data_IF_836053436486
#
_entry.id   IF_836053436486
#
_cell.length_a   1.000
_cell.length_b   1.000
_cell.length_c   1.000
_cell.angle_alpha   90.00
_cell.angle_beta   90.00
_cell.angle_gamma   90.00
#
_symmetry.space_group_name_H-M   'P 1'
#
loop_
_entity.id
_entity.type
_entity.pdbx_description
1 polymer ?
#
# COMPACT_ATOMS: atom_id res chain seq x y z
N UNK A 1 -0.53 78.97 13.38
CA UNK A 1 0.57 78.58 11.64
C UNK A 1 1.59 77.95 12.22
N UNK A 2 2.03 77.43 11.09
CA UNK A 2 2.16 75.93 10.72
C UNK A 2 4.15 75.85 11.20
N UNK A 3 4.60 74.70 10.85
CA UNK A 3 5.92 74.67 10.73
C UNK A 3 5.65 73.06 10.35
N UNK A 4 6.14 72.53 8.81
CA UNK A 4 6.07 71.06 7.91
C UNK A 4 6.96 70.54 7.99
N UNK A 5 6.87 68.84 8.22
CA UNK A 5 7.38 68.12 7.99
C UNK A 5 9.05 68.08 7.92
N UNK A 6 9.58 66.74 7.43
CA UNK A 6 9.33 65.86 6.56
C UNK A 6 9.74 63.89 7.21
N UNK A 7 8.43 63.36 6.61
CA UNK A 7 8.70 62.00 6.09
C UNK A 7 9.97 61.21 6.24
N UNK A 8 10.01 59.91 7.39
CA UNK A 8 10.47 59.03 6.88
C UNK A 8 10.32 57.72 6.08
N UNK A 9 10.45 57.74 5.14
CA UNK A 9 10.10 56.62 4.47
C UNK A 9 10.76 55.16 5.21
N UNK A 10 10.67 54.54 5.34
CA UNK A 10 11.13 53.79 6.23
C UNK A 10 11.32 52.43 4.82
N UNK A 11 12.17 52.25 4.45
CA UNK A 11 12.56 51.37 3.55
C UNK A 11 12.27 50.01 3.81
N UNK A 12 11.54 49.12 3.93
CA UNK A 12 11.49 47.72 4.41
C UNK A 12 12.30 46.10 2.52
N UNK A 13 13.56 46.32 3.54
CA UNK A 13 14.19 45.36 2.72
C UNK A 13 13.34 43.62 3.03
N UNK A 14 13.08 43.31 1.80
CA UNK A 14 12.56 42.08 2.10
C UNK A 14 14.23 41.37 1.49
N UNK A 15 14.06 40.59 2.53
CA UNK A 15 15.41 39.62 2.52
C UNK A 15 14.73 38.12 2.15
N UNK A 16 15.10 37.41 0.79
CA UNK A 16 14.64 36.33 0.40
C UNK A 16 15.03 35.49 0.70
N UNK A 17 15.02 34.59 1.90
CA UNK A 17 15.76 33.89 2.49
C UNK A 17 15.09 32.13 1.73
N UNK A 18 15.99 31.59 1.24
CA UNK A 18 16.09 30.51 0.68
C UNK A 18 15.49 29.28 0.86
N UNK A 19 14.35 29.13 1.47
CA UNK A 19 13.93 28.24 2.70
C UNK A 19 14.65 26.82 1.43
N UNK A 20 15.57 25.88 1.95
CA UNK A 20 16.28 24.44 1.15
C UNK A 20 14.52 23.91 1.59
N UNK A 21 14.44 23.16 0.25
CA UNK A 21 12.79 22.08 0.56
C UNK A 21 13.71 20.82 0.67
N UNK A 22 13.42 20.23 1.54
CA UNK A 22 13.40 19.11 1.97
C UNK A 22 13.16 18.23 0.86
N UNK A 23 14.43 16.74 0.24
CA UNK A 23 14.26 16.30 -0.60
C UNK A 23 13.11 15.35 -0.39
N UNK A 24 12.36 15.58 -1.55
CA UNK A 24 11.31 15.03 -1.51
C UNK A 24 11.39 12.92 -1.66
N UNK A 25 11.35 12.46 -1.22
CA UNK A 25 11.51 10.79 -0.93
C UNK A 25 10.66 10.35 -1.58
N UNK A 26 10.90 9.65 -3.19
CA UNK A 26 10.22 9.39 -4.16
C UNK A 26 9.55 8.08 -3.45
N UNK A 27 8.31 8.48 -3.20
CA UNK A 27 7.80 7.07 -2.98
C UNK A 27 7.20 5.76 -4.23
N UNK A 28 7.43 4.86 -4.18
CA UNK A 28 7.71 3.96 -4.99
C UNK A 28 6.27 3.93 -5.28
N UNK A 29 5.65 3.60 -6.22
CA UNK A 29 4.42 3.26 -6.33
C UNK A 29 3.90 2.44 -6.30
N UNK A 30 2.62 2.66 -5.09
CA UNK A 30 1.91 1.10 -4.76
C UNK A 30 2.00 0.28 -5.60
N UNK A 31 2.31 -1.03 -5.56
CA UNK A 31 2.30 -2.31 -6.03
C UNK A 31 1.03 -2.98 -5.28
N UNK A 32 0.08 -3.38 -6.13
CA UNK A 32 -1.10 -4.45 -6.16
C UNK A 32 -1.19 -5.58 -6.42
N UNK A 33 -2.19 -7.03 -6.23
CA UNK A 33 -1.46 -8.47 -5.97
C UNK A 33 -2.72 -8.02 -7.36
N UNK A 34 -2.41 -8.73 -8.34
CA UNK A 34 -3.36 -8.92 -9.30
C UNK A 34 -4.67 -9.66 -9.33
N UNK A 35 -5.64 -9.17 -9.54
CA UNK A 35 -6.72 -9.67 -9.41
C UNK A 35 -7.79 -9.49 -8.02
N UNK A 36 -6.77 -8.90 -7.55
CA UNK A 36 -7.87 -8.58 -5.78
C UNK A 36 -7.32 -7.07 -5.56
N UNK A 37 -8.75 -6.74 -5.74
CA UNK A 37 -9.24 -5.06 -6.13
C UNK A 37 -8.46 -4.47 -4.37
N UNK A 38 -7.56 -3.42 -4.67
CA UNK A 38 -6.66 -2.37 -3.70
C UNK A 38 -6.16 -3.34 -2.81
N UNK A 39 -5.41 -4.46 -3.18
CA UNK A 39 -4.47 -5.69 -2.46
C UNK A 39 -3.12 -4.57 -2.52
N UNK A 40 -2.63 -4.41 -1.27
CA UNK A 40 -1.46 -4.20 -1.43
C UNK A 40 -0.62 -5.21 -1.70
N UNK A 41 0.66 -5.21 -2.92
CA UNK A 41 1.69 -6.07 -2.75
C UNK A 41 2.81 -5.83 -1.77
N UNK A 42 3.08 -6.45 -0.70
CA UNK A 42 3.87 -6.38 0.19
C UNK A 42 4.89 -5.96 -0.30
N UNK A 43 6.03 -4.92 0.21
CA UNK A 43 7.24 -4.35 -0.08
C UNK A 43 7.87 -5.49 0.33
N UNK A 44 9.24 -5.71 -1.02
CA UNK A 44 9.74 -7.31 -0.80
C UNK A 44 9.22 -8.65 -1.06
N UNK A 45 7.92 -8.37 -2.06
CA UNK A 45 7.53 -9.78 -2.71
C UNK A 45 7.33 -9.02 -4.18
N UNK A 46 7.66 -10.07 -4.85
CA UNK A 46 7.45 -9.98 -6.69
C UNK A 46 6.15 -11.28 -6.64
N UNK A 47 5.84 -9.95 -7.53
CA UNK A 47 4.58 -11.25 -8.07
C UNK A 47 4.57 -12.28 -9.48
N UNK A 48 3.82 -13.20 -8.86
CA UNK A 48 4.17 -14.74 -10.22
C UNK A 48 3.34 -14.40 -11.10
N UNK A 49 2.90 -13.91 -11.95
CA UNK A 49 1.82 -13.76 -12.73
C UNK A 49 2.09 -14.61 -13.52
N UNK A 50 2.74 -15.86 -13.79
CA UNK A 50 3.20 -17.02 -14.81
C UNK A 50 1.88 -18.04 -13.85
N UNK A 51 1.94 -18.21 -12.46
CA UNK A 51 1.59 -19.03 -11.95
C UNK A 51 -0.33 -18.56 -11.15
N UNK A 52 -0.52 -17.41 -11.34
CA UNK A 52 -1.65 -17.00 -10.98
C UNK A 52 -2.78 -17.74 -11.98
N UNK A 53 -4.22 -17.88 -11.68
CA UNK A 53 -5.00 -17.84 -11.73
C UNK A 53 -6.74 -16.86 -11.61
N UNK A 54 -7.01 -16.46 -13.00
CA UNK A 54 -8.47 -15.60 -12.41
C UNK A 54 -9.49 -16.25 -12.98
N UNK A 55 -10.44 -16.77 -12.50
CA UNK A 55 -12.00 -17.29 -13.14
C UNK A 55 -13.01 -16.46 -12.84
N UNK A 56 -13.82 -15.94 -13.99
CA UNK A 56 -14.89 -14.61 -13.57
C UNK A 56 -16.27 -15.94 -13.73
N UNK A 57 -17.19 -15.78 -13.44
CA UNK A 57 -18.73 -16.38 -12.83
C UNK A 57 -19.50 -15.51 -13.05
N UNK A 58 -20.86 -15.66 -13.56
CA UNK A 58 -22.18 -14.65 -12.80
C UNK A 58 -21.90 -14.28 -11.49
N UNK A 59 -21.82 -15.65 -10.57
CA UNK A 59 -21.48 -15.46 -9.30
C UNK A 59 -20.64 -14.78 -8.75
N UNK A 60 -19.73 -14.37 -9.27
CA UNK A 60 -18.25 -13.09 -8.71
C UNK A 60 -17.27 -13.79 -9.38
N UNK A 61 -16.03 -13.59 -8.85
CA UNK A 61 -14.80 -13.36 -9.45
C UNK A 61 -13.76 -14.68 -8.21
N UNK A 62 -13.32 -15.83 -8.64
CA UNK A 62 -11.82 -16.46 -8.07
C UNK A 62 -10.96 -16.41 -8.23
N UNK A 63 -10.24 -15.66 -7.23
CA UNK A 63 -9.06 -15.40 -7.91
C UNK A 63 -7.67 -16.42 -7.52
N UNK A 64 -6.68 -16.67 -7.69
CA UNK A 64 -5.25 -17.57 -7.23
C UNK A 64 -3.82 -16.86 -8.09
N UNK A 65 -3.35 -15.43 -6.65
CA UNK A 65 -2.01 -15.49 -7.00
C UNK A 65 -1.00 -15.55 -6.43
N UNK A 66 0.52 -15.29 -6.54
CA UNK A 66 1.27 -15.98 -6.04
C UNK A 66 2.44 -14.44 -5.97
N UNK A 67 3.14 -14.68 -5.07
CA UNK A 67 4.52 -13.92 -4.92
C UNK A 67 5.38 -14.12 -3.64
N UNK A 68 6.43 -13.93 -4.68
CA UNK A 68 7.83 -14.25 -3.76
C UNK A 68 8.63 -13.39 -3.33
N UNK A 69 9.49 -13.57 -2.06
CA UNK A 69 10.42 -12.87 -1.93
C UNK A 69 10.99 -12.89 -0.79
N UNK A 70 12.37 -12.22 -0.67
CA UNK A 70 13.26 -12.44 0.51
C UNK A 70 12.68 -12.29 2.10
N UNK A 71 11.71 -13.23 2.71
CA UNK A 71 11.27 -12.32 3.62
C UNK A 71 10.37 -13.63 3.85
N UNK A 72 9.79 -13.83 5.95
CA UNK A 72 9.58 -15.36 6.30
C UNK A 72 7.90 -14.88 6.32
N UNK A 73 7.36 -15.59 6.25
CA UNK A 73 5.69 -15.78 6.74
C UNK A 73 5.30 -15.00 8.21
N UNK A 74 5.69 -14.83 8.87
CA UNK A 74 5.87 -14.12 9.89
C UNK A 74 5.24 -12.17 9.73
N UNK A 75 6.47 -12.03 8.43
CA UNK A 75 6.59 -11.09 8.26
C UNK A 75 5.68 -10.10 7.57
N UNK A 76 5.28 -10.85 6.71
CA UNK A 76 4.26 -11.24 5.91
C UNK A 76 3.11 -11.20 6.47
N UNK A 77 2.38 -11.89 7.27
CA UNK A 77 1.30 -12.25 8.35
C UNK A 77 0.87 -11.13 8.68
N UNK A 78 2.19 -10.65 9.80
CA UNK A 78 2.28 -8.57 10.37
C UNK A 78 1.94 -8.19 9.94
N UNK A 79 2.42 -8.00 8.45
CA UNK A 79 2.05 -6.64 7.20
C UNK A 79 1.07 -6.85 7.26
N UNK A 80 -0.06 -8.02 6.67
CA UNK A 80 -1.14 -7.96 6.70
C UNK A 80 -2.49 -8.11 7.08
N UNK A 81 -2.30 -8.73 8.57
CA UNK A 81 -2.83 -8.42 9.69
C UNK A 81 -3.40 -6.75 10.17
N UNK A 82 -1.76 -5.78 10.10
CA UNK A 82 -1.86 -4.93 9.98
C UNK A 82 -2.72 -3.64 9.18
N UNK A 83 -2.65 -4.29 7.80
CA UNK A 83 -3.12 -3.54 6.31
C UNK A 83 -5.03 -3.90 6.46
N UNK A 84 -5.31 -5.04 6.41
CA UNK A 84 -6.21 -5.59 6.09
C UNK A 84 -7.39 -4.68 6.30
N UNK A 85 -7.42 -4.73 7.88
CA UNK A 85 -8.77 -4.11 8.87
C UNK A 85 -8.59 -2.66 8.19
N UNK A 86 -7.45 -2.13 7.85
CA UNK A 86 -7.81 -0.43 7.19
C UNK A 86 -8.67 -0.33 5.83
N UNK A 87 -8.33 -1.66 5.33
CA UNK A 87 -9.30 -1.78 4.06
C UNK A 87 -10.90 -2.36 3.87
N UNK A 88 -11.26 -2.39 5.80
CA UNK A 88 -12.68 -3.08 5.12
C UNK A 88 -12.38 -4.35 5.70
N UNK A 89 -11.45 -5.28 5.56
CA UNK A 89 -11.49 -6.63 5.28
C UNK A 89 -11.78 -7.02 7.04
N UNK A 90 -12.40 -7.94 7.41
CA UNK A 90 -12.59 -8.17 9.15
C UNK A 90 -11.59 -10.00 9.05
N UNK A 91 -11.74 -9.80 10.08
CA UNK A 91 -11.06 -11.17 10.09
C UNK A 91 -12.32 -12.28 10.18
N UNK A 92 -12.31 -13.33 9.86
CA UNK A 92 -12.61 -14.67 10.14
C UNK A 92 -12.05 -15.96 9.70
N UNK A 93 -12.79 -17.23 10.25
CA UNK A 93 -12.04 -18.40 10.40
C UNK A 93 -11.01 -18.58 9.01
N UNK A 94 -9.61 -18.89 9.44
CA UNK A 94 -8.77 -19.10 7.90
C UNK A 94 -8.81 -18.06 6.86
N UNK A 95 -9.05 -17.17 7.29
CA UNK A 95 -8.98 -15.26 6.42
C UNK A 95 -9.20 -14.61 6.72
N UNK A 96 -10.10 -13.26 5.58
CA UNK A 96 -10.54 -12.26 5.71
C UNK A 96 -11.96 -11.62 4.92
N UNK A 97 -13.42 -10.82 5.77
CA UNK A 97 -14.24 -10.97 5.08
C UNK A 97 -14.35 -9.51 4.45
N UNK A 98 -14.34 -9.50 3.25
CA UNK A 98 -15.15 -8.00 2.56
C UNK A 98 -16.37 -8.18 1.77
N UNK A 99 -17.41 -7.32 1.86
CA UNK A 99 -18.54 -7.31 0.88
C UNK A 99 -18.87 -8.72 -0.11
N UNK A 100 -18.50 -9.28 0.77
CA UNK A 100 -19.52 -10.89 0.15
C UNK A 100 -17.72 -11.60 -0.25
N UNK A 101 -17.23 -11.26 -0.35
CA UNK A 101 -15.44 -11.90 -0.28
C UNK A 101 -14.93 -12.09 0.72
N UNK A 102 -14.17 -13.28 0.13
CA UNK A 102 -13.14 -13.98 1.17
C UNK A 102 -12.01 -14.20 0.80
N UNK A 103 -10.83 -13.65 1.65
CA UNK A 103 -9.52 -13.84 1.17
C UNK A 103 -9.02 -14.13 2.10
N UNK A 104 -8.14 -15.37 1.35
CA UNK A 104 -7.19 -16.17 2.41
C UNK A 104 -5.52 -16.14 1.58
N UNK A 105 -4.82 -16.03 2.97
CA UNK A 105 -3.37 -16.08 2.95
C UNK A 105 -2.81 -17.58 3.04
N UNK A 106 -2.18 -17.67 1.91
CA UNK A 106 -1.10 -19.28 2.74
C UNK A 106 0.11 -18.98 2.32
N UNK A 107 1.53 -19.61 2.58
CA UNK A 107 2.83 -19.75 2.12
C UNK A 107 3.22 -20.87 1.93
N UNK A 108 4.51 -21.26 1.47
CA UNK A 108 5.52 -22.19 1.39
C UNK A 108 6.78 -21.46 1.35
N UNK A 109 7.48 -21.62 2.99
CA UNK A 109 8.88 -21.13 3.03
C UNK A 109 10.11 -22.12 2.47
N UNK A 110 10.29 -21.68 1.93
CA UNK A 110 11.97 -21.93 1.22
C UNK A 110 13.38 -21.23 2.16
N UNK A 111 14.57 -22.12 2.13
CA UNK A 111 15.34 -21.11 3.60
C UNK A 111 15.92 -19.72 2.32
N UNK A 112 15.27 -18.41 3.26
CA UNK A 112 15.46 -17.33 2.92
C UNK A 112 14.50 -17.01 1.78
N UNK A 113 13.33 -17.71 1.61
CA UNK A 113 12.72 -17.14 1.07
C UNK A 113 11.47 -17.60 1.04
N UNK A 114 10.50 -16.81 0.96
CA UNK A 114 8.58 -17.32 1.32
C UNK A 114 8.10 -16.70 -0.45
N UNK A 115 7.23 -18.01 -0.93
CA UNK A 115 5.99 -17.85 -1.32
C UNK A 115 4.63 -17.78 -0.79
N UNK A 116 4.21 -16.58 -0.97
CA UNK A 116 2.36 -16.32 -0.87
C UNK A 116 1.36 -16.69 -1.23
N UNK A 117 0.75 -17.39 -1.14
CA UNK A 117 -0.23 -17.36 -2.24
C UNK A 117 -2.03 -16.54 -1.61
N UNK A 118 -1.89 -16.23 -2.11
CA UNK A 118 -3.60 -15.32 -2.07
C UNK A 118 -4.73 -15.86 -2.99
N UNK A 119 -5.69 -15.78 -2.25
CA UNK A 119 -6.79 -16.56 -2.92
C UNK A 119 -8.24 -16.04 -2.45
N UNK A 120 -8.93 -15.28 -3.37
CA UNK A 120 -10.24 -14.62 -3.15
C UNK A 120 -11.46 -15.42 -4.03
N UNK A 121 -12.31 -15.77 -3.25
CA UNK A 121 -13.70 -16.05 -3.17
C UNK A 121 -15.22 -15.55 -2.83
N UNK A 122 -16.19 -15.62 -3.97
CA UNK A 122 -17.28 -14.83 -3.98
C UNK A 122 -17.74 -15.93 -2.04
N UNK A 123 -18.65 -15.17 -1.68
CA UNK A 123 -19.70 -16.16 -0.21
C UNK A 123 -20.59 -15.96 -0.66
#
# INVERSE_FOLDING_TARGET
MPSLLPVLVSAFLIAAAAIPSPPAFAQAPARYVAGVADLPLMPGLTERPEDGLVFDKPGGRIVEAFATGPLTWQEVRSFYESTLPQLGWRPDRGGYLREGERLQLSATEAPGVVTVKFRLFPQ
#
